data_IF_333346351776
#
_entry.id   IF_333346351776
#
_cell.length_a   1.000
_cell.length_b   1.000
_cell.length_c   1.000
_cell.angle_alpha   90.00
_cell.angle_beta   90.00
_cell.angle_gamma   90.00
#
_symmetry.space_group_name_H-M   'P 1'
#
loop_
_entity.id
_entity.type
_entity.pdbx_description
1 polymer ?
#
# COMPACT_ATOMS: atom_id res chain seq x y z
N UNK A 1 47.23 -79.03 4.05
CA UNK A 1 46.37 -78.81 4.20
C UNK A 1 46.54 -77.51 2.58
N UNK A 2 46.28 -77.28 1.71
CA UNK A 2 46.43 -76.45 0.72
C UNK A 2 44.59 -76.25 1.12
N UNK A 3 44.68 -74.31 1.61
CA UNK A 3 44.62 -73.96 0.20
C UNK A 3 43.81 -72.45 0.77
N UNK A 4 44.67 -71.18 0.02
CA UNK A 4 44.16 -69.96 -0.21
C UNK A 4 43.28 -69.00 0.47
N UNK A 5 43.27 -68.24 1.07
CA UNK A 5 42.12 -67.20 1.27
C UNK A 5 42.64 -65.82 1.28
N UNK A 6 42.14 -65.18 -0.17
CA UNK A 6 42.64 -63.66 0.18
C UNK A 6 41.37 -63.20 0.57
N UNK A 7 41.34 -61.59 0.91
CA UNK A 7 41.11 -60.25 -0.01
C UNK A 7 40.73 -59.13 1.10
N UNK A 8 41.27 -58.32 0.86
CA UNK A 8 40.50 -56.81 0.98
C UNK A 8 40.21 -56.21 2.24
N UNK A 9 40.35 -55.23 2.75
CA UNK A 9 40.27 -54.00 1.95
C UNK A 9 41.85 -52.72 2.11
N UNK A 10 42.27 -52.35 0.90
CA UNK A 10 43.08 -51.24 1.31
C UNK A 10 42.39 -49.94 1.43
N UNK A 11 42.75 -49.57 2.54
CA UNK A 11 42.64 -47.87 2.51
C UNK A 11 42.82 -46.99 1.90
N UNK A 12 41.58 -46.65 0.78
CA UNK A 12 41.99 -45.32 0.08
C UNK A 12 41.40 -43.79 0.65
N UNK A 13 42.62 -43.36 1.07
CA UNK A 13 42.36 -41.89 1.88
C UNK A 13 42.40 -41.04 0.02
N UNK A 14 41.68 -40.65 0.28
CA UNK A 14 41.23 -39.62 -1.15
C UNK A 14 40.42 -37.89 -0.60
N UNK A 15 41.53 -37.28 -0.15
CA UNK A 15 40.41 -35.74 0.28
C UNK A 15 40.22 -35.14 -1.05
N UNK A 16 38.67 -34.99 -1.28
CA UNK A 16 38.19 -34.24 -2.14
C UNK A 16 37.89 -32.84 -0.96
N UNK A 17 38.60 -31.99 -1.35
CA UNK A 17 38.44 -30.67 -1.51
C UNK A 17 37.52 -30.00 -2.56
N UNK A 18 36.35 -29.88 -2.74
CA UNK A 18 35.54 -28.68 -3.89
C UNK A 18 34.48 -29.05 -2.97
N UNK A 19 34.04 -28.30 -2.45
CA UNK A 19 32.59 -27.76 -1.84
C UNK A 19 31.98 -27.57 -3.57
N UNK A 20 30.93 -28.20 -3.77
CA UNK A 20 29.79 -27.69 -5.24
C UNK A 20 29.28 -26.26 -4.97
N UNK A 21 30.15 -25.94 -6.70
CA UNK A 21 29.49 -24.27 -6.66
C UNK A 21 27.78 -24.68 -6.29
N UNK A 22 27.22 -23.54 -5.14
CA UNK A 22 26.05 -23.19 -5.14
C UNK A 22 24.92 -22.94 -6.69
N UNK A 23 24.35 -24.12 -7.03
CA UNK A 23 23.14 -23.91 -7.34
C UNK A 23 22.41 -22.60 -7.70
N UNK A 24 23.09 -22.03 -8.84
CA UNK A 24 22.25 -20.68 -9.43
C UNK A 24 20.42 -21.26 -9.30
N UNK A 25 20.02 -21.15 -8.13
CA UNK A 25 18.87 -20.90 -7.89
C UNK A 25 18.71 -19.68 -7.96
N UNK A 26 18.02 -19.28 -9.08
CA UNK A 26 17.56 -17.82 -9.74
C UNK A 26 16.55 -17.82 -8.55
N UNK A 27 17.27 -16.41 -7.68
CA UNK A 27 16.34 -15.49 -6.31
C UNK A 27 15.51 -14.84 -7.17
N UNK A 28 14.35 -15.47 -6.98
CA UNK A 28 12.59 -14.46 -7.57
C UNK A 28 12.92 -13.68 -6.41
N UNK A 29 13.21 -12.40 -7.06
CA UNK A 29 12.54 -11.52 -5.57
C UNK A 29 11.68 -11.25 -6.10
N UNK A 30 10.90 -11.89 -5.16
CA UNK A 30 9.83 -11.75 -3.88
C UNK A 30 9.93 -10.51 -3.68
N UNK A 31 10.51 -9.41 -3.64
CA UNK A 31 10.05 -8.47 -2.97
C UNK A 31 8.42 -7.93 -2.67
N UNK A 32 7.66 -8.64 -2.13
CA UNK A 32 6.68 -8.51 -1.08
C UNK A 32 6.93 -8.77 0.02
N UNK A 33 6.50 -8.06 0.98
CA UNK A 33 5.41 -7.38 1.30
C UNK A 33 6.34 -6.76 2.83
N UNK A 34 7.53 -5.53 2.79
CA UNK A 34 7.61 -4.52 3.63
C UNK A 34 7.72 -3.41 3.34
N UNK A 35 7.22 -3.11 2.29
CA UNK A 35 7.45 -1.50 1.53
C UNK A 35 6.11 -1.27 1.28
N UNK A 36 4.97 -1.59 1.96
CA UNK A 36 3.20 -1.21 1.79
C UNK A 36 3.17 -0.37 3.18
N UNK A 37 4.02 0.53 3.51
CA UNK A 37 4.34 1.34 4.82
C UNK A 37 4.33 2.64 4.38
N UNK A 38 5.67 2.67 2.49
CA UNK A 38 5.44 4.06 2.24
C UNK A 38 5.24 4.47 1.19
N UNK A 39 4.44 4.37 0.72
CA UNK A 39 3.23 4.82 -0.37
C UNK A 39 2.09 5.37 -0.04
N UNK A 40 1.64 5.73 1.34
CA UNK A 40 0.94 6.12 1.93
C UNK A 40 1.13 7.49 2.37
N UNK A 41 0.10 8.43 2.10
CA UNK A 41 0.23 10.06 2.17
C UNK A 41 0.65 9.78 4.15
N UNK A 42 0.12 9.31 4.72
CA UNK A 42 0.19 9.33 6.62
C UNK A 42 1.27 9.07 7.11
N UNK A 43 2.33 8.44 6.12
CA UNK A 43 3.60 7.74 6.92
C UNK A 43 4.51 9.08 6.50
N UNK A 44 4.33 10.17 5.94
CA UNK A 44 5.18 11.33 5.76
C UNK A 44 3.95 13.02 6.28
N UNK A 45 2.85 12.20 6.42
CA UNK A 45 1.94 13.95 6.88
C UNK A 45 1.40 13.62 8.49
N UNK A 46 0.82 14.99 8.42
CA UNK A 46 0.18 15.17 10.18
C UNK A 46 -0.09 16.45 10.34
N UNK A 47 -1.68 16.00 11.02
CA UNK A 47 -2.01 17.18 11.50
C UNK A 47 -3.60 17.23 10.35
N UNK A 48 -4.02 16.13 9.57
CA UNK A 48 -4.80 15.87 8.80
C UNK A 48 -6.21 16.06 8.94
N UNK A 49 -6.72 16.72 8.16
CA UNK A 49 -8.41 17.43 8.67
C UNK A 49 -8.95 17.53 7.49
N UNK A 50 -10.31 17.34 7.58
CA UNK A 50 -11.47 17.07 6.48
C UNK A 50 -12.62 18.52 6.97
N UNK A 51 -12.56 19.05 5.89
CA UNK A 51 -13.86 20.21 5.44
C UNK A 51 -14.77 19.44 5.03
N UNK A 52 -16.04 19.39 5.40
CA UNK A 52 -17.13 17.90 4.89
C UNK A 52 -18.03 19.56 4.04
N UNK A 53 -18.16 20.21 4.19
CA UNK A 53 -18.33 21.51 3.67
C UNK A 53 -18.24 21.50 2.27
N UNK A 54 -16.76 21.76 1.99
CA UNK A 54 -16.00 21.99 1.05
C UNK A 54 -15.26 20.25 0.46
N UNK A 55 -15.48 19.54 1.40
CA UNK A 55 -15.41 18.36 0.71
C UNK A 55 -13.25 18.08 0.93
N UNK A 56 -13.12 19.06 1.55
CA UNK A 56 -11.48 19.42 1.68
C UNK A 56 -10.81 18.63 2.20
N UNK A 57 -9.94 17.83 1.81
CA UNK A 57 -8.51 17.21 3.01
C UNK A 57 -7.44 18.20 3.03
N UNK A 58 -7.15 18.49 4.31
CA UNK A 58 -5.83 19.71 4.79
C UNK A 58 -4.88 18.47 5.42
N UNK A 59 -3.91 18.30 5.01
CA UNK A 59 -2.92 17.90 5.58
C UNK A 59 -1.78 18.55 5.57
N UNK A 60 -0.22 18.36 7.26
CA UNK A 60 0.76 18.94 6.81
C UNK A 60 2.04 17.76 6.77
N UNK A 61 2.68 18.16 5.04
CA UNK A 61 3.46 16.46 4.52
C UNK A 61 4.95 17.19 4.67
N UNK A 62 5.66 16.47 4.69
CA UNK A 62 6.84 16.83 4.59
C UNK A 62 7.14 16.32 3.25
N UNK A 63 8.27 17.40 2.89
CA UNK A 63 8.76 17.60 1.27
C UNK A 63 9.87 16.93 1.34
N UNK A 64 10.78 16.83 0.05
CA UNK A 64 12.04 16.07 -0.55
C UNK A 64 13.00 17.21 0.50
N UNK A 65 12.88 17.96 0.87
CA UNK A 65 14.16 18.77 1.73
C UNK A 65 13.53 18.60 3.34
N UNK A 66 13.04 17.54 3.71
CA UNK A 66 12.62 17.27 4.65
C UNK A 66 11.73 18.66 5.65
N UNK A 67 11.15 19.61 5.03
CA UNK A 67 10.62 20.52 5.51
C UNK A 67 9.21 19.83 5.44
N UNK A 68 8.43 20.71 6.10
CA UNK A 68 6.56 20.58 6.59
C UNK A 68 6.25 21.68 5.55
N UNK A 69 5.15 21.45 4.84
CA UNK A 69 3.95 22.23 3.79
C UNK A 69 3.02 21.63 4.34
N UNK A 70 1.54 22.43 4.45
CA UNK A 70 0.56 22.60 4.66
C UNK A 70 0.04 22.48 3.28
N UNK A 71 -0.90 21.71 2.59
CA UNK A 71 -1.47 21.74 1.84
C UNK A 71 -3.04 21.02 1.74
N UNK A 72 -3.89 21.06 0.53
CA UNK A 72 -5.01 21.17 0.61
C UNK A 72 -5.52 20.20 -0.58
N UNK A 73 -6.40 19.81 -0.66
CA UNK A 73 -7.02 19.24 -1.72
C UNK A 73 -8.31 18.70 -2.09
N UNK A 74 -9.25 19.28 -2.74
CA UNK A 74 -10.54 18.59 -2.85
C UNK A 74 -10.80 17.01 -2.68
N UNK A 75 -11.30 16.52 -1.97
CA UNK A 75 -11.45 14.78 -2.41
C UNK A 75 -12.70 14.65 -3.50
N UNK A 76 -13.06 15.83 -4.22
CA UNK A 76 -13.72 15.80 -5.88
C UNK A 76 -13.26 15.40 -6.76
N UNK A 77 -11.83 15.82 -6.65
CA UNK A 77 -10.57 15.71 -7.71
C UNK A 77 -10.19 14.04 -7.53
N UNK A 78 -10.39 13.29 -6.32
CA UNK A 78 -9.82 12.07 -6.67
C UNK A 78 -11.33 10.85 -6.25
N UNK A 79 -12.37 10.96 -5.83
CA UNK A 79 -13.05 10.14 -5.60
C UNK A 79 -14.08 10.16 -6.78
N UNK A 80 -14.80 8.73 -6.92
CA UNK A 80 -15.85 8.65 -7.88
C UNK A 80 -16.90 7.85 -6.73
N UNK A 81 -18.41 8.01 -7.10
CA UNK A 81 -19.08 6.98 -6.88
C UNK A 81 -19.44 6.32 -8.08
N UNK A 82 -19.16 4.92 -8.26
CA UNK A 82 -19.39 3.98 -8.87
C UNK A 82 -20.43 3.09 -8.23
N UNK A 83 -21.88 3.40 -8.15
CA UNK A 83 -22.71 2.05 -8.38
C UNK A 83 -23.07 1.99 -6.48
N UNK A 84 -22.99 3.56 -6.02
CA UNK A 84 -23.17 3.21 -4.90
C UNK A 84 -21.70 2.79 -3.96
N UNK A 85 -20.51 2.80 -4.80
CA UNK A 85 -19.11 2.55 -4.17
C UNK A 85 -18.32 3.57 -4.47
N UNK A 86 -17.68 4.36 -3.19
CA UNK A 86 -16.32 4.87 -3.39
C UNK A 86 -15.49 4.13 -3.83
N UNK A 87 -14.61 4.88 -5.32
CA UNK A 87 -13.66 4.65 -6.29
C UNK A 87 -12.97 5.45 -6.01
N UNK A 88 -11.30 5.49 -5.95
CA UNK A 88 -10.44 6.51 -6.74
C UNK A 88 -10.94 6.42 -7.90
N UNK A 89 -10.57 8.20 -8.31
CA UNK A 89 -10.94 8.40 -9.86
C UNK A 89 -10.44 9.91 -9.46
N UNK A 90 -9.19 10.34 -10.78
CA UNK A 90 -9.68 11.53 -11.15
C UNK A 90 -10.98 12.25 -11.84
N UNK A 91 -11.14 13.57 -11.37
CA UNK A 91 -11.90 14.31 -11.09
C UNK A 91 -13.59 13.64 -11.40
N UNK A 92 -13.45 12.73 -10.12
CA UNK A 92 -14.17 11.97 -10.15
C UNK A 92 -16.00 12.31 -9.33
N UNK A 93 -15.98 13.75 -8.91
CA UNK A 93 -16.78 14.96 -8.12
C UNK A 93 -18.02 13.74 -7.82
N UNK A 94 -17.34 12.50 -6.69
CA UNK A 94 -18.34 12.03 -5.61
C UNK A 94 -19.34 12.86 -4.91
N UNK A 95 -19.11 13.96 -4.41
CA UNK A 95 -19.94 14.65 -3.68
C UNK A 95 -21.39 15.30 -4.24
N UNK A 96 -21.44 15.27 -5.67
CA UNK A 96 -22.67 15.42 -6.19
C UNK A 96 -23.91 14.07 -6.01
N UNK A 97 -23.22 12.77 -5.56
CA UNK A 97 -24.35 11.63 -5.93
C UNK A 97 -23.83 10.91 -4.67
N UNK A 98 -23.36 11.50 -3.56
CA UNK A 98 -22.99 11.30 -2.24
C UNK A 98 -23.24 12.32 -1.14
N UNK A 99 -23.97 11.77 -0.31
CA UNK A 99 -24.51 12.36 1.38
C UNK A 99 -24.09 11.65 2.24
N UNK A 100 -24.26 12.45 3.70
CA UNK A 100 -23.58 12.25 5.06
C UNK A 100 -22.22 12.06 4.92
N UNK A 101 -21.20 11.81 4.17
CA UNK A 101 -20.38 12.21 4.20
C UNK A 101 -19.36 12.60 5.75
N UNK A 102 -18.56 11.64 6.13
CA UNK A 102 -18.25 10.88 7.27
C UNK A 102 -16.86 10.85 7.46
N UNK A 103 -15.63 11.58 8.42
CA UNK A 103 -14.40 11.28 8.31
C UNK A 103 -14.48 10.77 9.56
N UNK A 104 -13.27 9.90 9.81
CA UNK A 104 -13.33 9.26 10.93
C UNK A 104 -12.04 9.26 11.59
N UNK A 105 -11.55 10.32 10.86
CA UNK A 105 -9.82 10.62 11.84
C UNK A 105 -9.03 9.59 11.01
N UNK A 106 -7.67 9.97 11.50
CA UNK A 106 -6.92 9.07 11.62
C UNK A 106 -6.65 8.31 12.72
N UNK A 107 -7.38 7.18 12.55
CA UNK A 107 -6.30 5.69 13.28
C UNK A 107 -6.12 4.80 12.87
N UNK A 108 -4.94 4.33 13.65
CA UNK A 108 -4.05 2.98 14.16
C UNK A 108 -3.32 3.29 12.21
N UNK A 109 -2.77 4.58 11.68
CA UNK A 109 -2.55 5.11 10.35
C UNK A 109 -3.53 5.05 9.41
N UNK A 110 -4.34 4.20 9.64
CA UNK A 110 -5.69 4.38 9.00
C UNK A 110 -6.53 5.30 8.71
N UNK A 111 -7.05 6.03 7.23
CA UNK A 111 -7.73 7.50 7.46
C UNK A 111 -9.13 7.09 6.53
N UNK A 112 -10.09 6.53 6.99
CA UNK A 112 -11.36 6.61 6.59
C UNK A 112 -12.59 7.20 6.37
N UNK A 113 -13.04 7.38 4.89
CA UNK A 113 -14.19 8.49 4.66
C UNK A 113 -15.01 7.08 4.15
N UNK A 114 -16.34 7.79 5.30
CA UNK A 114 -17.79 6.77 4.66
C UNK A 114 -18.45 7.70 3.98
N UNK A 115 -19.52 7.35 2.92
CA UNK A 115 -20.60 8.36 2.44
C UNK A 115 -21.62 7.09 2.30
N UNK A 116 -22.99 7.92 2.30
CA UNK A 116 -23.93 7.00 1.35
C UNK A 116 -24.49 7.78 0.03
N UNK A 117 -23.70 6.55 -0.87
CA UNK A 117 -23.99 7.07 -2.35
C UNK A 117 -25.04 6.39 -3.21
N UNK A 118 -25.24 7.16 -4.05
CA UNK A 118 -26.94 7.08 -4.89
C UNK A 118 -25.87 5.50 -5.63
N UNK A 119 -27.02 4.24 -5.94
CA UNK A 119 -26.83 3.80 -6.60
C UNK A 119 -27.41 3.49 -8.14
N UNK A 120 -27.02 2.56 -9.00
CA UNK A 120 -28.05 2.55 -10.22
C UNK A 120 -29.43 2.64 -10.20
N UNK A 121 -29.85 1.31 -9.53
CA UNK A 121 -30.51 0.34 -9.00
C UNK A 121 -30.66 0.53 -7.58
N UNK A 122 -32.10 0.71 -6.82
CA UNK A 122 -32.44 0.74 -5.51
C UNK A 122 -32.22 1.52 -4.89
N UNK A 123 -32.04 1.05 -3.58
CA UNK A 123 -31.14 2.71 -2.52
C UNK A 123 -30.52 2.95 -2.73
N UNK A 124 -29.87 4.01 -1.90
CA UNK A 124 -28.26 4.18 -1.31
C UNK A 124 -27.84 3.58 -0.87
N UNK A 125 -26.17 3.08 -1.07
CA UNK A 125 -25.42 2.69 -0.61
C UNK A 125 -24.53 3.14 0.49
N UNK A 126 -24.36 2.82 1.51
CA UNK A 126 -23.03 3.82 2.49
C UNK A 126 -21.91 2.59 2.32
N UNK A 127 -21.13 3.64 1.67
CA UNK A 127 -19.96 2.73 1.73
C UNK A 127 -18.78 3.54 1.89
N UNK A 128 -17.34 2.99 2.34
CA UNK A 128 -16.35 3.60 2.90
C UNK A 128 -14.94 3.24 2.21
N UNK A 129 -14.11 4.31 2.55
CA UNK A 129 -12.61 4.31 1.54
C UNK A 129 -11.35 4.74 2.36
N UNK A 130 -10.48 3.64 2.35
CA UNK A 130 -9.40 4.61 3.32
C UNK A 130 -8.42 5.61 1.99
N UNK A 131 -8.26 6.86 2.80
CA UNK A 131 -7.46 7.53 2.05
C UNK A 131 -5.98 7.47 1.75
N UNK A 132 -5.70 6.43 2.52
CA UNK A 132 -3.98 6.20 1.89
C UNK A 132 -4.43 5.28 1.18
N UNK A 133 -5.24 4.99 0.22
CA UNK A 133 -5.28 4.38 -1.33
C UNK A 133 -5.32 5.09 -2.58
N UNK A 134 -6.14 6.67 -2.55
CA UNK A 134 -6.51 7.49 -2.65
C UNK A 134 -6.17 8.87 -2.83
N UNK A 135 -4.73 9.42 -1.70
CA UNK A 135 -4.17 10.37 -1.90
C UNK A 135 -2.83 10.56 -1.27
N UNK A 136 -2.31 10.71 -1.97
CA UNK A 136 -0.46 10.75 -1.88
C UNK A 136 0.00 11.89 -1.61
N UNK A 137 1.62 11.76 -1.31
CA UNK A 137 1.97 13.25 -0.64
C UNK A 137 2.62 13.71 -1.94
N UNK A 138 3.19 14.38 -2.90
CA UNK A 138 4.25 14.70 -3.71
C UNK A 138 5.10 15.87 -3.04
N UNK A 139 6.32 15.77 -2.97
CA UNK A 139 6.96 16.96 -2.00
C UNK A 139 6.50 18.13 -1.24
N UNK A 140 5.43 17.57 -0.53
CA UNK A 140 4.75 18.23 0.42
C UNK A 140 3.30 18.56 0.35
N UNK A 141 3.02 18.55 -0.94
CA UNK A 141 1.60 18.45 -1.68
C UNK A 141 0.95 17.62 -1.37
N UNK A 142 -0.70 17.73 -1.41
CA UNK A 142 -1.58 16.48 -1.56
C UNK A 142 -1.91 16.14 -2.99
N UNK A 143 -1.92 15.14 -3.65
CA UNK A 143 -2.51 15.18 -5.14
C UNK A 143 -2.87 13.66 -4.90
N UNK A 144 -3.76 13.27 -5.92
CA UNK A 144 -4.64 11.69 -6.06
C UNK A 144 -3.08 11.18 -6.93
N UNK A 145 -3.34 9.71 -6.71
CA UNK A 145 -2.65 8.48 -7.50
C UNK A 145 -2.23 8.86 -8.86
#
# INVERSE_FOLDING_TARGET
MKIILSSSNVLVLCAVVSFGAPFDAQTGSTANSERAANDQFLATCRNTMFDVQTVTLTSTCENLAGRMVTSSISLDSCLSNDNGQLVAQIDGSFSLTCQDITFLGVIDNTVTLTARCEAFYGPDITSSIDLNTVVDNNNGFLTCP
#
